data_IF_660459495108
#
_entry.id   IF_660459495108
#
_cell.length_a   1.000
_cell.length_b   1.000
_cell.length_c   1.000
_cell.angle_alpha   90.00
_cell.angle_beta   90.00
_cell.angle_gamma   90.00
#
_symmetry.space_group_name_H-M   'P 1'
#
loop_
_entity.id
_entity.type
_entity.pdbx_description
1 polymer ?
#
# COMPACT_ATOMS: atom_id res chain seq x y z
N UNK A 1 -16.89 18.83 -14.37
CA UNK A 1 -17.58 17.94 -15.41
C UNK A 1 -18.01 16.93 -14.72
N UNK A 2 -18.50 16.14 -14.81
CA UNK A 2 -18.79 14.56 -13.84
C UNK A 2 -17.79 13.75 -14.18
N UNK A 3 -16.77 12.59 -13.24
CA UNK A 3 -16.06 12.15 -13.41
C UNK A 3 -14.57 12.42 -13.43
N UNK A 4 -14.45 14.08 -13.61
CA UNK A 4 -13.21 14.84 -13.35
C UNK A 4 -12.15 14.21 -12.18
N UNK A 5 -12.66 13.84 -11.14
CA UNK A 5 -12.00 13.15 -10.01
C UNK A 5 -11.05 11.87 -10.01
N UNK A 6 -12.68 11.20 -10.61
CA UNK A 6 -12.17 9.75 -10.62
C UNK A 6 -11.23 9.97 -11.95
N UNK A 7 -10.82 10.61 -12.82
CA UNK A 7 -10.08 10.26 -13.56
C UNK A 7 -8.69 10.37 -13.43
N UNK A 8 -8.40 11.99 -12.29
CA UNK A 8 -6.87 12.18 -11.34
C UNK A 8 -6.85 11.17 -10.56
N UNK A 9 -7.97 10.27 -9.94
CA UNK A 9 -7.59 9.40 -9.08
C UNK A 9 -6.86 7.99 -9.95
N UNK A 10 -7.54 7.73 -10.99
CA UNK A 10 -6.42 6.82 -11.71
C UNK A 10 -5.40 6.96 -12.12
N UNK A 11 -4.93 8.40 -13.24
CA UNK A 11 -3.93 8.88 -13.27
C UNK A 11 -3.32 8.79 -12.39
N UNK A 12 -2.80 9.25 -10.81
CA UNK A 12 -2.56 8.67 -9.66
C UNK A 12 -1.79 7.16 -9.84
N UNK A 13 -2.99 6.38 -9.33
CA UNK A 13 -3.21 5.07 -9.41
C UNK A 13 -1.65 4.42 -10.74
N UNK A 14 -1.72 4.87 -11.80
CA UNK A 14 -0.87 4.94 -12.56
C UNK A 14 0.52 5.44 -12.48
N UNK A 15 0.65 6.50 -11.94
CA UNK A 15 1.63 6.96 -11.35
C UNK A 15 2.70 6.08 -10.38
N UNK A 16 1.35 5.90 -9.33
CA UNK A 16 1.60 4.55 -8.40
C UNK A 16 2.41 3.29 -8.70
N UNK A 17 2.14 2.55 -9.77
CA UNK A 17 2.83 1.52 -10.07
C UNK A 17 3.75 1.74 -10.56
N UNK A 18 4.48 2.53 -11.33
CA UNK A 18 5.87 3.18 -11.53
C UNK A 18 7.09 2.83 -10.37
N UNK A 19 6.44 3.86 -9.00
CA UNK A 19 7.06 3.74 -7.38
C UNK A 19 7.52 2.96 -7.59
N UNK A 20 8.45 2.56 -6.47
CA UNK A 20 8.84 1.81 -5.89
C UNK A 20 8.27 1.60 -3.98
N UNK A 21 8.25 2.94 -4.12
CA UNK A 21 7.22 3.40 -2.73
C UNK A 21 5.96 3.56 -2.91
N UNK A 22 4.89 3.66 -1.58
CA UNK A 22 3.85 3.88 -1.58
C UNK A 22 3.44 5.35 -1.32
N UNK A 23 2.66 6.37 -2.25
CA UNK A 23 2.56 7.47 -2.18
C UNK A 23 1.23 7.52 -0.87
N UNK A 24 0.92 8.80 -0.45
CA UNK A 24 0.19 8.77 0.28
C UNK A 24 -1.26 8.43 -0.18
N UNK A 25 -2.36 7.61 1.16
CA UNK A 25 -3.17 7.81 0.55
C UNK A 25 -4.44 8.91 -0.01
N UNK A 26 -4.70 9.34 -0.46
CA UNK A 26 -5.53 10.48 -1.13
C UNK A 26 -7.06 10.35 -0.81
N UNK A 27 -7.15 10.51 1.15
CA UNK A 27 -8.68 10.38 1.38
C UNK A 27 -9.74 11.47 0.86
N UNK A 28 -8.85 12.74 0.95
CA UNK A 28 -10.07 13.99 0.24
C UNK A 28 -11.34 13.70 -1.53
N UNK A 29 -9.60 13.35 -2.16
CA UNK A 29 -10.37 12.26 -3.52
C UNK A 29 -11.13 11.65 -3.70
N UNK A 30 -10.87 10.62 -2.63
CA UNK A 30 -11.88 9.28 -2.72
C UNK A 30 -13.39 10.04 -1.86
N UNK A 31 -12.84 10.71 -1.04
CA UNK A 31 -14.26 11.50 0.02
C UNK A 31 -15.15 11.99 -1.17
N UNK A 32 -14.32 12.95 -2.09
CA UNK A 32 -14.77 14.04 -3.05
C UNK A 32 -15.59 13.00 -4.35
N UNK A 33 -15.09 11.67 -4.82
CA UNK A 33 -15.68 11.05 -5.75
C UNK A 33 -16.92 10.09 -4.48
N UNK A 34 -16.76 9.73 -3.69
CA UNK A 34 -17.80 9.28 -2.78
C UNK A 34 -19.20 9.87 -2.78
N UNK A 35 -18.92 11.14 -2.42
CA UNK A 35 -19.75 12.15 -2.29
C UNK A 35 -20.84 12.61 -3.75
N UNK A 36 -19.61 12.77 -4.98
CA UNK A 36 -20.55 13.10 -6.28
C UNK A 36 -21.23 11.19 -6.61
N UNK A 37 -21.13 10.53 -6.17
CA UNK A 37 -21.44 8.79 -6.60
C UNK A 37 -23.05 9.30 -5.70
N UNK A 38 -23.09 9.66 -4.40
CA UNK A 38 -24.44 9.70 -3.67
C UNK A 38 -25.01 10.87 -4.02
N UNK A 39 -24.30 12.01 -4.59
CA UNK A 39 -25.88 12.76 -5.12
C UNK A 39 -26.18 12.95 -6.99
N UNK A 40 -25.19 11.91 -7.37
CA UNK A 40 -25.90 11.40 -8.70
C UNK A 40 -27.02 10.05 -8.29
N UNK A 41 -26.64 10.08 -7.30
CA UNK A 41 -27.96 9.09 -6.78
C UNK A 41 -29.35 9.54 -6.00
N UNK A 42 -29.13 10.54 -5.28
CA UNK A 42 -29.92 11.57 -5.01
C UNK A 42 -30.60 11.84 -5.99
N UNK A 43 -29.88 12.52 -7.29
CA UNK A 43 -30.59 13.28 -8.03
C UNK A 43 -31.86 12.08 -8.78
N UNK A 44 -30.68 10.96 -9.13
CA UNK A 44 -31.84 9.98 -9.52
C UNK A 44 -33.17 9.23 -9.16
N UNK A 45 -32.97 9.79 -7.35
CA UNK A 45 -33.86 9.48 -6.82
C UNK A 45 -34.85 10.66 -6.61
N UNK A 46 -34.36 12.10 -6.93
CA UNK A 46 -35.49 12.88 -7.27
C UNK A 46 -36.14 12.96 -8.84
N UNK A 47 -35.82 12.51 -9.68
CA UNK A 47 -36.07 12.25 -11.01
C UNK A 47 -37.12 11.16 -10.88
N UNK A 48 -36.96 10.12 -10.26
CA UNK A 48 -37.97 8.99 -10.48
C UNK A 48 -39.05 8.78 -9.25
N UNK A 49 -39.09 10.01 -8.20
CA UNK A 49 -39.93 10.24 -6.94
C UNK A 49 -41.54 10.46 -7.78
N UNK A 50 -41.66 11.33 -8.97
CA UNK A 50 -43.15 11.79 -9.66
C UNK A 50 -43.48 10.43 -10.65
N UNK A 51 -42.86 9.11 -10.84
CA UNK A 51 -43.51 8.32 -11.61
C UNK A 51 -43.27 7.50 -10.89
N UNK A 52 -43.61 7.17 -9.08
CA UNK A 52 -43.98 5.82 -8.21
C UNK A 52 -43.74 4.52 -8.97
N UNK A 53 -42.62 4.48 -9.17
CA UNK A 53 -42.74 3.12 -9.82
C UNK A 53 -43.22 2.50 -11.31
N UNK A 54 -43.75 3.46 -11.85
CA UNK A 54 -44.52 3.25 -12.74
C UNK A 54 -43.50 3.64 -14.17
N UNK A 55 -42.69 3.96 -14.07
CA UNK A 55 -41.43 4.61 -15.38
C UNK A 55 -41.80 3.84 -16.63
N UNK A 56 -42.26 4.45 -17.57
CA UNK A 56 -41.89 3.84 -18.86
C UNK A 56 -40.99 4.58 -19.90
N UNK A 57 -40.54 4.25 -20.39
CA UNK A 57 -38.67 4.75 -21.18
C UNK A 57 -39.22 5.28 -22.52
N UNK A 58 -40.02 4.72 -22.90
CA UNK A 58 -41.02 4.76 -24.73
C UNK A 58 -41.69 6.26 -23.96
N UNK A 59 -42.19 6.60 -23.26
CA UNK A 59 -43.16 7.92 -23.03
C UNK A 59 -42.15 9.44 -22.70
N UNK A 60 -41.58 8.63 -22.19
CA UNK A 60 -40.08 10.10 -21.85
C UNK A 60 -39.16 10.42 -22.15
N UNK A 61 -38.24 9.97 -23.43
CA UNK A 61 -37.23 9.50 -24.02
C UNK A 61 -35.91 10.52 -23.03
N UNK A 62 -36.42 12.44 -22.98
CA UNK A 62 -35.51 12.72 -22.48
C UNK A 62 -35.14 12.77 -21.06
N UNK A 63 -35.89 12.02 -20.17
CA UNK A 63 -35.62 11.39 -18.98
C UNK A 63 -35.05 10.17 -18.91
N UNK A 64 -35.46 9.34 -19.72
CA UNK A 64 -34.36 8.00 -19.94
C UNK A 64 -33.17 8.12 -20.30
N UNK A 65 -32.74 9.24 -21.23
CA UNK A 65 -31.22 9.07 -21.12
C UNK A 65 -30.79 10.16 -20.09
N UNK A 66 -31.55 11.10 -19.30
CA UNK A 66 -30.44 11.69 -17.87
C UNK A 66 -30.51 10.68 -17.04
N UNK A 67 -31.27 9.23 -16.76
CA UNK A 67 -31.55 8.72 -15.88
C UNK A 67 -30.10 7.68 -16.26
N UNK A 68 -29.63 7.91 -17.87
CA UNK A 68 -28.96 6.53 -18.06
C UNK A 68 -27.55 6.92 -18.54
N UNK A 69 -27.34 8.46 -18.38
CA UNK A 69 -25.95 9.30 -18.39
C UNK A 69 -26.04 9.14 -16.35
N UNK A 70 -26.49 9.42 -16.13
CA UNK A 70 -26.07 9.57 -14.49
C UNK A 70 -26.36 8.10 -13.83
N UNK A 71 -26.76 7.32 -14.48
CA UNK A 71 -26.23 5.80 -14.17
C UNK A 71 -24.94 5.21 -14.48
N UNK A 72 -24.09 5.60 -15.87
CA UNK A 72 -23.06 5.34 -16.97
C UNK A 72 -22.27 6.36 -15.51
N UNK A 73 -22.79 7.67 -15.41
CA UNK A 73 -21.61 8.25 -14.58
C UNK A 73 -21.22 7.47 -12.90
N UNK A 74 -21.94 6.74 -12.26
CA UNK A 74 -22.29 6.11 -11.46
C UNK A 74 -21.27 5.18 -11.17
N UNK A 75 -21.46 4.27 -12.31
CA UNK A 75 -20.62 2.89 -12.45
C UNK A 75 -19.51 3.89 -12.68
N UNK A 76 -19.31 4.51 -13.52
CA UNK A 76 -17.48 5.00 -13.74
C UNK A 76 -16.79 4.89 -12.91
N UNK A 77 -17.36 6.17 -11.94
CA UNK A 77 -16.50 6.46 -10.35
C UNK A 77 -16.37 5.30 -9.60
N UNK A 78 -17.31 4.08 -9.96
CA UNK A 78 -17.18 3.03 -8.43
C UNK A 78 -15.72 2.35 -9.70
N UNK A 79 -16.21 2.77 -10.61
CA UNK A 79 -14.85 1.58 -11.83
C UNK A 79 -13.32 2.38 -11.43
N UNK A 80 -13.32 3.66 -11.06
CA UNK A 80 -12.12 4.11 -11.00
C UNK A 80 -11.90 4.36 -9.69
N UNK A 81 -13.00 4.42 -8.46
CA UNK A 81 -12.27 4.11 -7.09
C UNK A 81 -11.63 2.54 -7.01
N UNK A 82 -12.26 1.18 -7.54
CA UNK A 82 -11.86 0.31 -7.01
C UNK A 82 -10.85 0.14 -8.04
N UNK A 83 -10.33 1.02 -9.31
CA UNK A 83 -8.92 0.40 -9.88
C UNK A 83 -7.60 1.07 -8.59
N UNK A 84 -7.90 2.09 -8.35
CA UNK A 84 -7.05 2.51 -7.41
C UNK A 84 -7.32 1.89 -6.12
N UNK A 85 -7.78 1.80 -5.81
CA UNK A 85 -7.88 0.43 -4.55
C UNK A 85 -7.10 -0.59 -4.80
N UNK A 86 -7.29 -1.42 -6.05
CA UNK A 86 -6.67 -2.75 -6.43
C UNK A 86 -5.53 -2.68 -6.71
N UNK A 87 -4.64 -1.47 -7.04
CA UNK A 87 -3.49 -0.96 -7.77
C UNK A 87 -2.78 -0.92 -6.21
N UNK A 88 -2.86 -0.06 -4.92
CA UNK A 88 -2.86 -0.06 -4.11
C UNK A 88 -2.43 -1.47 -2.87
N UNK A 89 -3.58 -1.95 -3.13
CA UNK A 89 -3.87 -3.33 -2.66
C UNK A 89 -2.50 -4.49 -3.20
N UNK A 90 -2.29 -4.48 -4.23
CA UNK A 90 -1.36 -5.17 -5.08
C UNK A 90 -0.03 -4.58 -4.58
N UNK A 91 0.56 -3.08 -4.40
CA UNK A 91 1.44 -3.00 -4.20
C UNK A 91 1.91 -3.31 -2.50
N UNK A 92 1.02 -2.95 -1.97
CA UNK A 92 0.62 -3.86 -0.02
C UNK A 92 1.31 -5.03 -0.27
N UNK A 93 0.25 -5.94 -1.02
CA UNK A 93 0.94 -7.74 -1.30
C UNK A 93 2.13 -7.30 -1.62
N UNK A 94 2.37 -7.43 -2.43
CA UNK A 94 3.97 -7.33 -3.28
C UNK A 94 5.02 -6.83 -1.61
N UNK A 95 4.96 -5.89 -1.11
CA UNK A 95 5.70 -5.63 0.35
C UNK A 95 5.69 -6.47 1.30
N UNK A 96 4.30 -7.32 1.48
CA UNK A 96 4.22 -8.24 2.86
C UNK A 96 4.75 -9.29 1.89
N UNK A 97 5.34 -9.45 0.54
CA UNK A 97 5.95 -10.44 0.29
C UNK A 97 7.66 -10.92 0.27
N UNK A 98 7.60 -9.32 -0.04
CA UNK A 98 9.11 -8.50 -0.06
C UNK A 98 10.17 -8.85 1.45
N UNK A 99 9.19 -9.08 2.58
CA UNK A 99 9.45 -9.42 3.30
C UNK A 99 9.99 -7.91 4.10
N UNK A 100 9.37 -6.88 3.58
CA UNK A 100 9.49 -5.67 4.40
C UNK A 100 8.13 -5.03 5.24
N UNK A 101 8.51 -5.06 6.94
CA UNK A 101 7.43 -4.76 7.64
C UNK A 101 7.03 -3.46 7.70
N UNK A 102 5.70 -3.52 6.36
CA UNK A 102 5.43 -2.25 6.31
C UNK A 102 4.38 -1.30 7.37
N UNK A 103 4.55 -1.69 8.52
CA UNK A 103 3.64 -0.92 9.73
C UNK A 103 5.25 -0.95 10.15
N UNK A 104 6.48 -1.53 10.09
CA UNK A 104 7.95 -1.37 11.22
C UNK A 104 8.41 -0.39 10.25
N UNK A 105 8.36 -0.17 8.90
CA UNK A 105 8.87 1.28 7.88
C UNK A 105 8.19 2.23 8.75
N UNK A 106 6.88 2.62 9.04
CA UNK A 106 5.88 3.49 9.08
C UNK A 106 6.35 3.90 10.55
N UNK A 107 6.56 2.97 11.15
CA UNK A 107 6.91 3.73 13.21
C UNK A 107 8.58 4.19 13.09
N UNK A 108 9.57 3.88 11.81
CA UNK A 108 11.00 4.10 11.45
C UNK A 108 10.19 5.88 10.99
N UNK A 109 9.84 6.27 10.38
CA UNK A 109 9.54 7.47 9.79
C UNK A 109 8.45 8.06 10.37
N UNK A 110 8.18 7.87 11.47
CA UNK A 110 7.76 8.47 12.81
C UNK A 110 8.75 9.02 13.60
N UNK A 111 9.74 7.94 14.06
CA UNK A 111 10.67 8.51 15.19
C UNK A 111 12.14 8.62 14.05
N UNK A 112 12.38 8.95 13.01
CA UNK A 112 13.01 9.31 12.35
C UNK A 112 13.51 11.16 12.58
N UNK A 113 11.84 11.70 13.00
CA UNK A 113 12.32 13.40 12.87
C UNK A 113 12.77 13.71 13.79
N UNK A 114 14.28 14.08 14.14
CA UNK A 114 14.71 15.22 15.16
C UNK A 114 14.22 16.14 15.73
N UNK A 115 13.56 16.25 16.98
CA UNK A 115 13.19 17.01 17.65
C UNK A 115 14.44 18.23 17.79
N UNK A 116 13.82 19.31 16.68
CA UNK A 116 14.19 20.50 16.96
C UNK A 116 13.36 21.46 17.58
N UNK A 117 14.15 21.83 18.90
CA UNK A 117 13.09 22.86 19.62
C UNK A 117 12.49 24.23 19.04
N UNK A 118 11.54 24.54 18.79
CA UNK A 118 11.68 25.84 18.90
C UNK A 118 11.03 26.69 17.58
N UNK A 119 9.55 26.25 17.24
CA UNK A 119 8.86 27.92 16.96
C UNK A 119 7.56 27.51 16.40
N UNK A 120 6.13 28.33 16.79
CA UNK A 120 5.27 28.88 16.51
C UNK A 120 4.88 28.81 15.25
N UNK A 121 4.13 27.93 14.95
CA UNK A 121 3.04 27.97 13.43
C UNK A 121 1.55 26.80 13.69
N UNK A 122 0.47 27.14 14.45
CA UNK A 122 -0.70 26.53 13.97
C UNK A 122 -0.74 25.63 13.13
N UNK A 123 -0.77 24.60 12.44
CA UNK A 123 -1.27 23.95 11.49
C UNK A 123 -1.11 21.96 12.44
N UNK A 124 -1.90 21.87 13.08
CA UNK A 124 -1.27 20.27 13.10
C UNK A 124 -1.92 19.20 12.17
N UNK A 125 -1.09 19.34 11.63
CA UNK A 125 -0.92 18.12 9.74
C UNK A 125 -0.44 16.83 10.69
N UNK A 126 -1.09 16.21 11.71
CA UNK A 126 -0.67 15.42 12.63
C UNK A 126 -1.04 13.61 12.24
N UNK A 127 -0.62 13.62 10.55
CA UNK A 127 -0.85 12.33 9.92
C UNK A 127 0.24 11.88 8.84
N UNK A 128 1.01 11.63 9.37
CA UNK A 128 2.80 11.47 8.18
C UNK A 128 2.42 10.31 7.75
N UNK A 129 0.83 9.11 8.37
CA UNK A 129 1.08 7.53 7.65
C UNK A 129 0.50 8.15 6.28
N UNK A 130 1.34 7.23 5.41
CA UNK A 130 1.47 6.74 3.81
C UNK A 130 0.05 5.88 3.66
N UNK A 131 -0.17 5.57 4.80
CA UNK A 131 -1.25 4.49 4.75
C UNK A 131 -2.40 5.11 5.08
N UNK A 132 -3.63 4.66 4.76
CA UNK A 132 -5.57 5.02 5.35
C UNK A 132 -5.52 3.88 6.79
N UNK A 133 -6.55 3.96 7.55
CA UNK A 133 -6.33 2.86 8.66
C UNK A 133 -6.84 1.63 8.78
N UNK A 134 -7.93 1.69 7.18
CA UNK A 134 -8.29 0.95 6.44
C UNK A 134 -7.28 0.17 5.88
N UNK A 135 -6.29 0.58 5.15
CA UNK A 135 -5.27 -0.43 4.72
C UNK A 135 -4.25 -0.72 5.74
N UNK A 136 -4.04 -0.45 7.22
CA UNK A 136 -3.45 -0.55 7.83
C UNK A 136 -3.75 -1.95 8.77
N UNK A 137 -5.67 -2.03 8.50
CA UNK A 137 -5.58 -3.26 9.13
C UNK A 137 -5.91 -4.22 8.07
N UNK A 138 -6.03 -4.46 6.59
CA UNK A 138 -6.21 -4.92 5.63
C UNK A 138 -4.72 -5.56 5.58
N UNK A 139 -3.42 -4.55 5.69
CA UNK A 139 -2.19 -5.00 5.64
C UNK A 139 -2.26 -6.09 6.81
N UNK A 140 -2.58 -5.70 7.89
CA UNK A 140 -2.45 -6.81 9.17
C UNK A 140 -3.16 -8.20 8.81
N UNK A 141 -4.20 -8.00 8.73
CA UNK A 141 -4.97 -9.58 8.38
C UNK A 141 -4.22 -10.28 7.55
N UNK A 142 -3.77 -9.18 6.55
CA UNK A 142 -2.69 -10.44 5.13
C UNK A 142 -1.99 -10.71 5.50
N UNK A 143 -0.99 -9.92 6.98
CA UNK A 143 0.07 -10.44 7.25
C UNK A 143 -0.09 -11.82 8.24
N UNK A 144 -0.93 -11.44 8.63
CA UNK A 144 -1.58 -12.81 9.52
C UNK A 144 -2.06 -14.00 8.64
N UNK A 145 -2.67 -13.74 7.72
CA UNK A 145 -2.77 -14.92 7.10
C UNK A 145 -1.93 -15.70 6.39
N UNK A 146 -0.48 -14.56 5.66
CA UNK A 146 0.35 -15.11 5.54
C UNK A 146 1.54 -16.16 6.27
N UNK A 147 1.00 -15.41 7.75
CA UNK A 147 1.96 -16.15 8.42
C UNK A 147 1.50 -17.29 8.82
N UNK A 148 0.28 -17.58 8.75
CA UNK A 148 -0.70 -18.97 9.22
C UNK A 148 -0.61 -20.01 8.14
N UNK A 149 -0.17 -19.07 6.83
CA UNK A 149 0.06 -20.16 5.68
C UNK A 149 1.22 -20.54 5.87
N UNK A 150 2.49 -19.98 5.81
CA UNK A 150 4.11 -19.81 6.47
C UNK A 150 3.80 -20.80 7.00
N UNK A 151 3.12 -21.08 8.49
CA UNK A 151 3.41 -21.92 9.33
C UNK A 151 3.41 -23.68 8.98
N UNK A 152 2.73 -23.72 8.35
CA UNK A 152 1.98 -24.82 7.35
C UNK A 152 3.39 -25.54 6.78
N UNK A 153 4.57 -24.45 6.46
CA UNK A 153 5.51 -25.30 5.75
C UNK A 153 7.05 -24.87 6.49
N UNK A 154 7.50 -25.05 7.53
CA UNK A 154 8.54 -24.89 8.55
C UNK A 154 10.15 -25.03 7.72
N UNK A 155 9.88 -25.45 6.89
CA UNK A 155 11.33 -25.81 5.63
C UNK A 155 11.47 -25.54 4.36
N UNK A 156 10.70 -24.53 4.92
CA UNK A 156 10.70 -23.75 3.55
C UNK A 156 9.78 -22.17 3.32
N UNK A 157 10.90 -21.17 3.42
CA UNK A 157 10.76 -19.39 3.60
C UNK A 157 10.01 -19.26 1.97
N UNK A 158 8.63 -19.01 2.12
CA UNK A 158 7.78 -18.82 1.19
C UNK A 158 7.73 -17.30 0.93
N UNK A 159 9.19 -16.48 1.54
CA UNK A 159 9.45 -14.48 1.47
C UNK A 159 10.41 -14.23 1.21
N UNK A 160 11.68 -15.84 1.01
CA UNK A 160 12.54 -15.66 0.94
C UNK A 160 13.19 -14.76 -0.97
N UNK A 161 14.94 -15.07 -0.76
CA UNK A 161 15.37 -14.37 -2.48
C UNK A 161 14.09 -15.34 -3.59
N UNK A 162 13.68 -14.74 -4.39
CA UNK A 162 13.71 -15.33 -5.86
C UNK A 162 14.94 -15.69 -6.80
N UNK A 163 16.00 -14.80 -6.34
CA UNK A 163 17.26 -15.20 -6.92
C UNK A 163 17.94 -16.57 -6.47
N UNK A 164 18.01 -17.37 -7.38
CA UNK A 164 18.69 -18.69 -6.94
C UNK A 164 20.38 -18.55 -6.16
N UNK A 165 20.88 -19.19 -5.15
CA UNK A 165 22.32 -18.84 -4.80
C UNK A 165 22.94 -19.56 -5.41
N UNK A 166 24.32 -18.65 -5.90
CA UNK A 166 25.20 -19.02 -6.98
C UNK A 166 26.24 -19.88 -6.05
N UNK A 167 26.45 -19.48 -4.29
CA UNK A 167 27.31 -19.39 -3.49
C UNK A 167 26.82 -20.03 -2.27
N UNK A 168 27.35 -21.20 -1.28
CA UNK A 168 26.97 -20.81 -0.09
C UNK A 168 27.01 -20.00 0.66
N UNK A 169 28.25 -19.69 0.72
CA UNK A 169 28.78 -18.61 1.44
C UNK A 169 29.32 -17.23 0.73
N UNK A 170 28.99 -16.13 1.07
CA UNK A 170 29.14 -14.75 0.90
C UNK A 170 29.88 -13.92 1.69
N UNK A 171 30.44 -12.78 0.90
CA UNK A 171 31.25 -11.54 1.65
C UNK A 171 30.52 -10.74 2.12
N UNK A 172 30.05 -10.07 2.96
CA UNK A 172 29.28 -9.08 3.46
C UNK A 172 29.75 -7.93 3.76
N UNK A 173 29.60 -6.69 3.45
CA UNK A 173 29.99 -5.63 4.55
C UNK A 173 28.75 -4.64 4.99
N UNK A 174 29.15 -4.38 6.64
CA UNK A 174 28.08 -4.01 7.32
C UNK A 174 27.67 -2.84 7.26
N UNK A 175 26.42 -1.84 6.79
CA UNK A 175 26.44 -0.60 7.22
C UNK A 175 25.74 -0.21 7.95
N UNK A 176 24.62 -0.61 8.86
CA UNK A 176 24.54 -0.29 9.98
C UNK A 176 24.54 -0.94 10.79
N UNK A 177 25.22 -0.82 12.50
CA UNK A 177 25.71 -1.53 13.58
C UNK A 177 24.17 -2.37 13.65
N UNK A 178 24.27 -3.68 13.69
CA UNK A 178 22.64 -4.64 13.68
C UNK A 178 23.30 -5.56 15.26
N UNK A 179 23.85 -5.40 16.40
CA UNK A 179 24.12 -6.09 17.52
C UNK A 179 24.61 -7.43 17.18
N UNK A 180 24.57 -7.94 18.26
CA UNK A 180 24.99 -9.69 18.27
C UNK A 180 23.96 -10.52 17.59
N UNK A 181 24.35 -10.95 16.28
CA UNK A 181 23.25 -12.37 15.40
C UNK A 181 23.74 -13.44 16.02
N UNK A 182 22.79 -14.75 16.13
CA UNK A 182 23.12 -15.77 16.02
C UNK A 182 23.08 -16.70 14.68
N UNK A 183 24.43 -17.06 14.05
CA UNK A 183 24.50 -18.10 13.15
C UNK A 183 23.77 -19.71 13.37
N UNK A 184 24.51 -20.31 12.85
CA UNK A 184 24.45 -21.83 13.21
C UNK A 184 25.89 -22.10 13.49
N UNK A 185 26.84 -21.32 13.26
CA UNK A 185 28.48 -21.44 14.09
C UNK A 185 28.30 -20.84 15.64
N UNK A 186 27.49 -20.48 15.61
CA UNK A 186 28.18 -19.21 16.85
C UNK A 186 27.57 -17.94 16.84
N UNK A 187 27.24 -16.50 17.84
CA UNK A 187 27.29 -15.73 17.46
C UNK A 187 28.25 -14.61 17.21
N UNK A 188 27.55 -13.51 16.34
CA UNK A 188 28.69 -12.63 15.23
C UNK A 188 27.89 -11.60 15.68
N UNK A 189 28.79 -10.31 16.19
CA UNK A 189 28.85 -8.90 16.34
C UNK A 189 28.83 -8.19 14.95
N UNK A 190 27.84 -7.71 14.38
CA UNK A 190 27.95 -6.99 13.43
C UNK A 190 28.19 -5.30 13.99
N UNK A 191 29.27 -5.04 13.81
CA UNK A 191 29.86 -3.56 13.94
C UNK A 191 29.75 -2.51 12.30
N UNK A 192 29.78 -1.31 12.52
CA UNK A 192 29.70 -0.43 11.03
C UNK A 192 30.72 -0.92 10.42
N UNK A 193 30.97 -1.15 9.13
CA UNK A 193 31.82 -1.33 8.08
C UNK A 193 32.89 -2.58 8.58
N UNK A 194 32.42 -3.27 9.24
CA UNK A 194 33.02 -4.98 9.65
C UNK A 194 32.79 -5.39 8.54
N UNK A 195 33.55 -6.96 7.83
CA UNK A 195 33.09 -6.96 7.05
C UNK A 195 33.66 -8.91 7.76
N UNK A 196 32.32 -9.50 6.94
CA UNK A 196 32.39 -10.90 7.51
C UNK A 196 31.43 -11.91 6.19
N UNK A 197 32.88 -13.10 6.56
CA UNK A 197 32.52 -14.51 5.52
C UNK A 197 31.45 -15.33 5.97
N UNK A 198 30.13 -15.09 5.59
CA UNK A 198 28.90 -15.89 6.13
C UNK A 198 28.36 -16.46 5.20
N UNK A 199 27.94 -17.88 6.04
CA UNK A 199 26.34 -18.67 4.96
C UNK A 199 25.50 -17.47 4.81
N UNK A 200 24.70 -17.77 3.06
CA UNK A 200 23.94 -16.71 3.14
C UNK A 200 23.02 -16.82 3.60
N UNK A 201 21.80 -17.87 4.07
CA UNK A 201 21.07 -18.37 4.48
C UNK A 201 20.36 -17.59 6.14
N UNK A 202 21.82 -17.30 6.64
CA UNK A 202 22.05 -16.60 7.68
C UNK A 202 21.91 -14.94 7.90
N UNK A 203 22.23 -14.61 6.54
CA UNK A 203 22.23 -12.95 6.58
C UNK A 203 21.17 -12.60 5.11
N UNK A 204 20.51 -13.21 4.51
CA UNK A 204 19.62 -13.19 3.64
C UNK A 204 18.54 -11.74 3.80
N UNK A 205 17.73 -12.53 5.03
CA UNK A 205 16.83 -11.18 5.91
C UNK A 205 17.68 -9.89 6.54
N UNK A 206 18.72 -9.66 6.30
CA UNK A 206 19.08 -8.34 6.99
C UNK A 206 20.48 -8.22 5.80
N UNK A 207 20.26 -8.57 4.51
CA UNK A 207 20.57 -8.15 3.54
C UNK A 207 19.56 -7.73 2.96
N UNK A 208 17.94 -8.03 2.84
CA UNK A 208 16.83 -7.21 2.71
C UNK A 208 16.28 -6.20 3.24
N UNK A 209 16.60 -6.15 4.51
CA UNK A 209 16.34 -5.19 5.02
C UNK A 209 17.67 -3.72 5.35
N UNK A 210 18.59 -4.01 4.43
CA UNK A 210 20.04 -3.28 4.32
C UNK A 210 21.05 -2.96 5.43
N UNK A 211 20.82 -3.87 6.01
CA UNK A 211 21.81 -3.66 7.26
C UNK A 211 23.36 -4.34 6.95
N UNK A 212 23.28 -5.09 5.43
CA UNK A 212 24.08 -5.81 5.12
C UNK A 212 24.03 -5.69 3.53
N UNK A 213 25.38 -5.54 3.14
CA UNK A 213 25.68 -5.19 1.53
C UNK A 213 26.51 -6.70 1.29
N UNK A 214 25.97 -7.32 0.12
CA UNK A 214 27.10 -8.33 -0.42
C UNK A 214 27.79 -7.80 -1.28
N UNK A 215 29.76 -8.67 -0.96
CA UNK A 215 30.87 -7.74 -1.58
C UNK A 215 31.38 -9.18 -2.25
N UNK A 216 30.32 -8.70 -3.73
CA UNK A 216 30.92 -9.92 -4.90
C UNK A 216 29.76 -11.00 -5.09
#
# INVERSE_FOLDING_TARGET
>A
MYGEIGNKLVQDAKRTQSLAHLPRYRTEMVRAVTREVRDLDKDVGTILEPFAGSFNPSTEPATACALLVNHLCMRRNKRCLLAYHRVRSDKLEEMCWGGVDVLERQQQQQTSKPGGEGATTLGSDGNSSSLSPEEEEYVRQYSDLLAAYKGQWTDIDLTGSLEPPKDLFIDVRVLKDAGEIQTEYGSITLTKNSQFYVRQGDVERLIAQGYLQRLG
#
